data_IF_052837394242
#
_entry.id   IF_052837394242
#
_cell.length_a   1.000
_cell.length_b   1.000
_cell.length_c   1.000
_cell.angle_alpha   90.00
_cell.angle_beta   90.00
_cell.angle_gamma   90.00
#
_symmetry.space_group_name_H-M   'P 1'
#
loop_
_entity.id
_entity.type
_entity.pdbx_description
1 polymer ?
#
# COMPACT_ATOMS: atom_id res chain seq x y z
N UNK A 1 18.08 27.76 24.20
CA UNK A 1 17.46 27.44 22.69
C UNK A 1 17.93 26.44 21.89
N UNK A 2 19.06 25.83 21.61
CA UNK A 2 19.35 24.96 21.01
C UNK A 2 18.83 23.28 21.51
N UNK A 3 18.77 23.07 22.77
CA UNK A 3 18.21 21.78 23.30
C UNK A 3 16.31 21.85 22.66
N UNK A 4 15.82 22.67 23.17
CA UNK A 4 14.31 22.84 22.75
C UNK A 4 14.08 22.34 21.07
N UNK A 5 14.81 23.09 20.39
CA UNK A 5 14.54 22.61 18.50
C UNK A 5 15.05 21.18 18.70
N UNK A 6 16.24 20.78 19.42
CA UNK A 6 16.82 19.25 19.25
C UNK A 6 15.54 18.08 19.43
N UNK A 7 15.03 18.90 21.07
CA UNK A 7 13.81 17.55 21.45
C UNK A 7 12.61 17.48 20.47
N UNK A 8 12.42 18.73 20.40
CA UNK A 8 11.10 18.96 19.02
C UNK A 8 11.67 18.40 17.76
N UNK A 9 12.64 18.21 17.39
CA UNK A 9 13.26 17.58 16.10
C UNK A 9 13.13 15.97 16.08
N UNK A 10 13.16 15.79 17.46
CA UNK A 10 13.48 14.37 17.77
C UNK A 10 11.99 13.33 17.75
N UNK A 11 11.08 14.31 18.84
CA UNK A 11 9.44 13.89 18.79
C UNK A 11 9.31 13.55 17.59
N UNK A 12 9.39 14.84 16.41
CA UNK A 12 9.24 14.46 14.97
C UNK A 12 9.28 13.41 14.90
N UNK A 13 10.44 13.13 14.77
CA UNK A 13 11.65 12.28 13.37
C UNK A 13 10.32 10.95 14.05
N UNK A 14 10.73 10.84 15.13
CA UNK A 14 9.98 9.63 16.16
C UNK A 14 8.35 9.41 15.41
N UNK A 15 7.68 10.05 15.95
CA UNK A 15 6.31 9.80 14.87
C UNK A 15 6.18 9.36 13.95
N UNK A 16 7.29 10.40 13.19
CA UNK A 16 7.10 9.63 11.24
C UNK A 16 7.01 8.21 11.49
N UNK A 17 8.48 8.23 11.95
CA UNK A 17 9.12 6.52 12.34
C UNK A 17 7.70 5.45 12.72
N UNK A 18 7.22 5.97 13.42
CA UNK A 18 6.32 5.30 14.02
C UNK A 18 4.89 5.10 13.17
N UNK A 19 4.71 6.34 12.45
CA UNK A 19 3.47 6.16 11.60
C UNK A 19 4.06 5.97 10.40
N UNK A 20 5.77 5.58 9.45
CA UNK A 20 5.96 4.86 8.29
C UNK A 20 5.88 3.21 8.76
N UNK A 21 6.01 2.89 9.61
CA UNK A 21 6.24 1.49 10.54
C UNK A 21 4.23 0.52 10.33
N UNK A 22 3.82 1.99 11.14
CA UNK A 22 2.08 1.44 10.52
C UNK A 22 1.66 1.15 8.95
N UNK A 23 2.22 2.03 8.06
CA UNK A 23 2.03 2.04 6.52
C UNK A 23 2.38 0.67 6.49
N UNK A 24 3.85 0.11 6.59
CA UNK A 24 4.57 -1.13 6.48
C UNK A 24 4.03 -1.94 7.02
N UNK A 25 3.25 -2.37 7.68
CA UNK A 25 2.52 -3.60 8.15
C UNK A 25 1.24 -3.72 7.23
N UNK A 26 0.38 -2.49 7.53
CA UNK A 26 -0.81 -2.21 6.50
C UNK A 26 -0.47 -3.02 5.15
N UNK A 27 0.47 -2.65 4.56
CA UNK A 27 0.98 -2.84 2.93
C UNK A 27 1.67 -3.77 2.45
N UNK A 28 2.39 -4.62 3.85
CA UNK A 28 2.86 -5.83 4.00
C UNK A 28 2.92 -6.80 2.90
N UNK A 29 1.23 -6.77 2.61
CA UNK A 29 0.67 -7.77 2.00
C UNK A 29 1.67 -7.52 0.73
N UNK A 30 1.79 -6.22 0.00
CA UNK A 30 2.45 -5.78 -0.92
C UNK A 30 3.38 -6.16 -1.78
N UNK A 31 4.32 -6.99 -0.79
CA UNK A 31 5.59 -7.27 -0.63
C UNK A 31 5.57 -8.55 -1.09
N UNK A 32 4.82 -9.56 -1.23
CA UNK A 32 4.76 -10.88 -1.01
C UNK A 32 3.93 -11.36 -2.57
N UNK A 33 3.13 -10.09 -2.56
CA UNK A 33 1.72 -10.65 -3.48
C UNK A 33 2.29 -11.01 -5.70
N UNK A 34 1.89 -12.07 -5.99
CA UNK A 34 2.41 -12.75 -6.77
C UNK A 34 1.12 -12.59 -8.03
N UNK A 35 1.78 -12.60 -9.48
CA UNK A 35 0.03 -12.66 -10.24
C UNK A 35 -0.74 -14.12 -9.85
N UNK A 36 -2.36 -13.61 -9.72
CA UNK A 36 -3.30 -14.87 -9.84
C UNK A 36 -3.16 -14.63 -8.07
N UNK A 37 -2.69 -14.10 -7.00
CA UNK A 37 -3.24 -13.62 -5.78
C UNK A 37 -4.39 -12.47 -5.79
N UNK A 38 -4.74 -13.17 -5.16
CA UNK A 38 -6.14 -12.01 -4.97
C UNK A 38 -6.49 -11.27 -3.41
N UNK A 39 -6.75 -9.96 -3.11
CA UNK A 39 -6.43 -9.26 -2.01
C UNK A 39 -7.73 -9.81 -1.07
N UNK A 40 -8.04 -9.52 0.08
CA UNK A 40 -8.17 -9.74 0.82
C UNK A 40 -8.46 -9.12 1.91
N UNK A 41 -9.39 -8.49 3.16
CA UNK A 41 -9.42 -7.71 4.26
C UNK A 41 -9.94 -8.73 5.57
N UNK A 42 -9.42 -8.74 6.66
CA UNK A 42 -9.98 -9.19 8.39
C UNK A 42 -9.30 -8.06 8.53
N UNK A 43 -10.75 -7.35 9.30
CA UNK A 43 -10.46 -6.13 9.80
C UNK A 43 -9.80 -5.07 9.19
N UNK A 44 -8.73 -4.70 9.94
CA UNK A 44 -7.71 -3.73 9.56
C UNK A 44 -6.43 -4.50 8.58
N UNK A 45 -5.69 -5.28 8.41
CA UNK A 45 -5.30 -5.72 7.81
C UNK A 45 -5.61 -6.80 6.74
N UNK A 46 -4.44 -6.29 5.69
CA UNK A 46 -4.39 -7.08 4.19
C UNK A 46 -3.94 -7.89 4.16
N UNK A 47 -4.62 -9.17 3.32
CA UNK A 47 -3.76 -10.47 3.05
C UNK A 47 -3.81 -10.92 1.60
N UNK A 48 -3.25 -11.33 1.34
CA UNK A 48 -3.01 -12.53 -0.05
C UNK A 48 -3.70 -13.28 0.03
N UNK A 49 -5.00 -14.04 -1.13
CA UNK A 49 -5.37 -15.29 -1.47
C UNK A 49 -4.83 -15.88 -2.28
N UNK A 50 -3.71 -16.90 -2.22
CA UNK A 50 -3.27 -17.30 -3.59
C UNK A 50 -4.24 -18.23 -4.25
N UNK A 51 -4.09 -18.83 -5.33
CA UNK A 51 -5.31 -18.76 -6.07
C UNK A 51 -4.71 -20.30 -6.02
N UNK A 52 -6.37 -20.97 -6.09
CA UNK A 52 -6.37 -22.25 -5.60
C UNK A 52 -7.95 -22.64 -6.29
N UNK A 53 -8.39 -23.97 -6.43
CA UNK A 53 -9.68 -24.56 -7.30
C UNK A 53 -10.98 -23.63 -6.72
N UNK A 54 -10.87 -23.63 -5.08
CA UNK A 54 -11.96 -22.88 -4.47
C UNK A 54 -11.60 -21.18 -4.07
N UNK A 55 -10.79 -20.64 -4.90
CA UNK A 55 -10.67 -19.40 -4.56
C UNK A 55 -11.87 -18.71 -4.86
N UNK A 56 -12.56 -18.72 -5.40
CA UNK A 56 -13.85 -17.82 -5.91
C UNK A 56 -14.48 -18.44 -5.18
N UNK A 57 -15.01 -19.57 -4.74
CA UNK A 57 -16.17 -20.16 -3.78
C UNK A 57 -16.14 -19.12 -2.27
N UNK A 58 -14.51 -19.32 -2.24
CA UNK A 58 -14.27 -18.83 -0.67
C UNK A 58 -14.23 -17.35 -1.00
N UNK A 59 -14.26 -16.64 -1.97
CA UNK A 59 -14.41 -15.35 -1.74
C UNK A 59 -15.88 -14.88 -1.86
N UNK A 60 -16.78 -16.22 -2.80
CA UNK A 60 -18.38 -15.56 -2.71
C UNK A 60 -18.41 -15.58 -1.63
N UNK A 61 -18.29 -16.76 -0.76
CA UNK A 61 -18.50 -16.83 1.02
C UNK A 61 -18.01 -15.14 1.99
N UNK A 62 -16.97 -15.10 1.29
CA UNK A 62 -16.65 -13.68 2.19
C UNK A 62 -17.05 -12.44 1.24
N UNK A 63 -17.99 -12.46 0.33
CA UNK A 63 -18.45 -11.61 -0.43
C UNK A 63 -17.31 -10.50 -1.37
N UNK A 64 -16.10 -10.93 -1.33
CA UNK A 64 -15.00 -10.78 -1.96
C UNK A 64 -15.07 -10.24 -3.57
N UNK A 65 -15.24 -9.29 -3.85
CA UNK A 65 -15.50 -9.27 -5.51
C UNK A 65 -13.82 -8.44 -6.00
N UNK A 66 -14.24 -7.36 -7.16
CA UNK A 66 -13.18 -6.61 -7.79
C UNK A 66 -13.43 -5.13 -7.21
N UNK A 67 -14.37 -5.27 -6.87
CA UNK A 67 -14.73 -3.74 -6.14
C UNK A 67 -14.42 -3.75 -4.85
N UNK A 68 -14.18 -4.52 -4.03
CA UNK A 68 -14.24 -4.87 -2.66
C UNK A 68 -12.38 -4.72 -2.91
N UNK A 69 -11.77 -5.59 -3.93
CA UNK A 69 -10.53 -4.59 -4.20
C UNK A 69 -9.79 -3.62 -4.27
N UNK A 70 -10.73 -2.96 -5.45
CA UNK A 70 -11.14 -1.88 -5.80
C UNK A 70 -10.71 -1.00 -4.10
N UNK A 71 -11.57 -1.02 -3.43
CA UNK A 71 -12.10 -0.43 -2.21
C UNK A 71 -10.99 0.17 -1.39
N UNK A 72 -10.40 -1.17 -0.97
CA UNK A 72 -9.47 -1.82 -0.28
C UNK A 72 -7.96 -0.60 -0.97
N UNK A 73 -7.75 -0.92 -2.20
CA UNK A 73 -7.00 0.12 -2.79
C UNK A 73 -7.13 1.03 -2.86
N UNK A 74 -7.95 1.73 -3.39
CA UNK A 74 -8.65 3.10 -3.33
C UNK A 74 -8.24 3.81 -1.77
N UNK A 75 -8.99 2.86 -0.47
CA UNK A 75 -8.44 3.35 0.67
C UNK A 75 -7.31 3.25 1.74
N UNK A 76 -6.59 2.70 0.88
CA UNK A 76 -5.09 2.28 1.97
C UNK A 76 -4.45 3.19 0.85
N UNK A 77 -4.23 3.05 0.25
CA UNK A 77 -3.42 4.23 -0.97
C UNK A 77 -4.04 5.52 -0.41
N UNK A 78 -5.19 6.25 0.02
CA UNK A 78 -5.81 7.48 -0.25
C UNK A 78 -4.84 7.80 1.47
N UNK A 79 -4.81 7.08 2.12
CA UNK A 79 -4.34 7.43 3.75
C UNK A 79 -3.04 7.25 3.33
N UNK A 80 -2.34 6.61 2.93
CA UNK A 80 -0.83 6.27 2.21
C UNK A 80 -0.13 7.70 1.45
N UNK A 81 -1.21 7.88 0.56
CA UNK A 81 -0.88 9.62 -0.14
C UNK A 81 -1.02 10.44 0.76
N UNK A 82 -1.62 10.61 1.50
CA UNK A 82 -1.70 11.78 2.72
C UNK A 82 -0.73 11.53 3.71
N UNK A 83 -0.22 10.34 4.09
CA UNK A 83 1.39 10.79 4.64
C UNK A 83 2.17 10.87 3.87
N UNK A 84 2.53 10.47 2.98
CA UNK A 84 3.60 11.03 1.63
C UNK A 84 3.56 12.63 1.58
N UNK A 85 2.43 13.32 1.36
CA UNK A 85 2.63 15.15 1.31
C UNK A 85 2.91 15.54 2.90
N UNK A 86 3.13 14.90 3.69
CA UNK A 86 4.17 15.11 5.15
C UNK A 86 5.04 14.58 5.47
N UNK A 87 5.85 13.88 4.34
CA UNK A 87 6.81 13.39 5.00
C UNK A 87 8.10 14.73 3.87
N UNK A 88 8.74 14.84 5.22
CA UNK A 88 9.73 16.08 4.70
C UNK A 88 11.22 15.15 3.66
N UNK A 89 11.73 16.16 3.01
CA UNK A 89 12.61 15.44 1.76
C UNK A 89 13.88 14.60 2.78
N UNK A 90 14.28 14.86 4.05
CA UNK A 90 15.06 14.00 4.70
C UNK A 90 14.98 13.07 5.19
N UNK A 91 13.59 12.33 5.51
CA UNK A 91 13.19 11.21 5.77
C UNK A 91 12.81 10.32 4.67
N UNK A 92 12.49 10.69 3.62
CA UNK A 92 12.20 10.50 2.23
C UNK A 92 12.47 9.03 1.63
N UNK A 93 13.97 8.64 1.92
CA UNK A 93 14.30 7.80 1.76
C UNK A 93 14.22 6.35 1.94
N UNK A 94 13.97 6.49 2.99
CA UNK A 94 12.77 4.85 3.67
C UNK A 94 11.74 4.77 3.14
N UNK A 95 11.02 5.86 2.79
CA UNK A 95 9.90 5.41 2.53
C UNK A 95 10.02 5.51 0.21
N UNK A 96 11.16 5.96 0.01
CA UNK A 96 11.47 5.99 -1.51
C UNK A 96 11.65 3.94 -1.37
N UNK A 97 12.14 3.75 -0.99
CA UNK A 97 12.96 2.27 -0.66
C UNK A 97 11.41 1.45 -0.18
N UNK A 98 10.76 1.71 0.75
CA UNK A 98 9.00 0.66 1.33
C UNK A 98 8.50 1.12 -0.33
N UNK A 99 8.44 1.74 -0.69
CA UNK A 99 7.71 2.00 -2.61
C UNK A 99 8.36 1.19 -3.43
N UNK A 100 9.63 1.52 -3.81
CA UNK A 100 9.83 0.34 -4.61
C UNK A 100 9.97 -1.26 -4.37
N UNK A 101 9.89 -1.51 -3.13
CA UNK A 101 9.49 -3.09 -2.79
C UNK A 101 8.04 -3.43 -2.71
N UNK A 102 7.31 -2.57 -2.70
CA UNK A 102 5.53 -2.74 -3.16
C UNK A 102 5.05 -2.51 -4.50
N UNK A 103 5.57 -2.17 -5.15
CA UNK A 103 5.64 -1.16 -6.72
C UNK A 103 5.41 -3.05 -7.20
N UNK A 104 6.34 -4.08 -7.09
CA UNK A 104 6.11 -4.92 -7.84
C UNK A 104 4.97 -6.07 -7.41
N UNK A 105 4.09 -6.04 -6.25
CA UNK A 105 3.48 -6.67 -5.89
C UNK A 105 1.99 -6.05 -6.39
N UNK A 106 2.04 -4.44 -6.17
CA UNK A 106 1.06 -3.48 -7.05
C UNK A 106 0.64 -3.74 -8.40
N UNK A 107 1.70 -3.89 -8.73
CA UNK A 107 1.42 -4.23 -10.40
C UNK A 107 0.93 -6.03 -10.73
N UNK A 108 1.41 -6.81 -9.37
CA UNK A 108 1.00 -8.39 -9.73
C UNK A 108 -0.16 -8.29 -9.74
N UNK A 109 -1.24 -7.41 -9.29
CA UNK A 109 -3.08 -7.44 -8.96
C UNK A 109 -3.33 -6.41 -10.55
N UNK A 110 -2.51 -5.71 -11.24
CA UNK A 110 -2.82 -5.70 -12.50
C UNK A 110 -3.09 -6.57 -13.42
N UNK A 111 -1.59 -7.28 -13.08
CA UNK A 111 -2.27 -8.46 -13.74
C UNK A 111 -2.62 -9.87 -13.70
N UNK A 112 -3.61 -9.88 -12.76
CA UNK A 112 -4.09 -10.29 -12.03
C UNK A 112 -5.90 -9.91 -12.51
N UNK A 113 -5.88 -9.05 -12.48
CA UNK A 113 -7.59 -8.62 -13.28
C UNK A 113 -7.25 -7.85 -14.39
N UNK A 114 -6.60 -8.39 -15.50
CA UNK A 114 -5.95 -7.91 -16.89
C UNK A 114 -7.29 -7.13 -17.37
N UNK A 115 -8.42 -7.75 -17.30
CA UNK A 115 -10.21 -7.28 -17.86
C UNK A 115 -10.68 -6.21 -16.79
N UNK A 116 -10.34 -6.27 -15.69
CA UNK A 116 -10.80 -4.53 -15.00
C UNK A 116 -10.08 -3.74 -14.80
N UNK A 117 -10.99 -2.58 -15.69
CA UNK A 117 -10.34 -1.19 -16.39
C UNK A 117 -10.13 -0.45 -15.11
N UNK A 118 -11.20 -0.34 -14.10
CA UNK A 118 -10.77 0.14 -12.95
C UNK A 118 -9.74 -0.42 -12.06
N UNK A 119 -9.74 -1.46 -11.69
CA UNK A 119 -8.17 -1.99 -11.01
C UNK A 119 -7.50 -1.54 -11.56
N UNK A 120 -7.15 -1.44 -13.02
CA UNK A 120 -5.85 -0.97 -13.93
C UNK A 120 -5.19 -0.19 -13.74
N UNK A 121 -6.95 0.87 -13.89
CA UNK A 121 -5.91 2.61 -14.12
C UNK A 121 -5.89 2.83 -12.76
N UNK A 122 -6.56 2.37 -11.78
CA UNK A 122 -6.62 2.60 -9.81
C UNK A 122 -4.93 2.38 -9.70
N UNK A 123 -3.87 0.92 -10.04
CA UNK A 123 -3.12 0.48 -9.96
C UNK A 123 -2.05 1.51 -10.33
N UNK A 124 -2.20 1.89 -11.95
CA UNK A 124 -1.43 2.98 -12.67
C UNK A 124 -1.51 3.85 -11.93
N UNK A 125 -2.32 4.91 -11.46
CA UNK A 125 -2.45 5.76 -10.89
C UNK A 125 -1.48 6.21 -9.81
N UNK A 126 -1.82 4.70 -8.92
CA UNK A 126 -1.01 4.75 -7.27
C UNK A 126 0.96 4.39 -7.79
N UNK A 127 0.91 3.84 -9.22
CA UNK A 127 2.47 4.04 -9.53
C UNK A 127 3.31 5.11 -9.84
N UNK A 128 1.94 5.90 -10.70
CA UNK A 128 2.93 6.89 -11.32
C UNK A 128 3.09 7.94 -10.16
N UNK A 129 1.62 8.10 -8.86
CA UNK A 129 1.91 8.84 -7.80
C UNK A 129 3.33 8.65 -7.07
N UNK A 130 3.86 7.33 -6.86
CA UNK A 130 4.73 6.66 -6.80
C UNK A 130 6.43 7.27 -7.17
N UNK A 131 5.97 7.10 -8.58
CA UNK A 131 7.51 7.71 -9.18
C UNK A 131 6.99 8.97 -9.18
N UNK A 132 6.38 10.22 -9.26
CA UNK A 132 6.12 11.19 -8.76
C UNK A 132 6.92 12.14 -7.82
N UNK A 133 6.67 11.39 -6.38
CA UNK A 133 7.19 11.55 -5.18
C UNK A 133 8.84 11.06 -4.98
N UNK A 134 8.95 10.13 -6.14
CA UNK A 134 10.80 9.97 -6.15
C UNK A 134 11.15 11.30 -6.67
N UNK A 135 10.41 11.78 -7.68
CA UNK A 135 11.56 12.78 -8.41
C UNK A 135 11.90 13.93 -7.68
#
# INVERSE_FOLDING_TARGET
MKNRVIFHICNIILYYMSTLEDFKKKLAVFLILKKGDKLMKNDDLLYHEPPSLLQSFKRWWYSENQETTFEYLDSEFKHFMKFLNKVEKKDSEQVKQFMNDIIPGIHSLKLTYPHCRKICCKVDSIILTFLDFKK
#
